data_IF_496000749144
#
_entry.id   IF_496000749144
#
_cell.length_a   1.000
_cell.length_b   1.000
_cell.length_c   1.000
_cell.angle_alpha   90.00
_cell.angle_beta   90.00
_cell.angle_gamma   90.00
#
_symmetry.space_group_name_H-M   'P 1'
#
loop_
_entity.id
_entity.type
_entity.pdbx_description
1 polymer ?
#
# COMPACT_ATOMS: atom_id res chain seq x y z
N UNK A 1 -24.05 -7.53 -2.61
CA UNK A 1 -23.57 -6.35 -2.66
C UNK A 1 -24.68 -5.23 -1.79
N UNK A 2 -25.56 -5.51 -1.79
CA UNK A 2 -26.49 -4.53 -1.53
C UNK A 2 -27.07 -4.56 -0.28
N UNK A 3 -26.73 -5.49 0.19
CA UNK A 3 -27.36 -5.85 1.47
C UNK A 3 -26.42 -5.16 2.84
N UNK A 4 -25.13 -5.11 2.48
CA UNK A 4 -24.35 -4.29 3.83
C UNK A 4 -24.30 -2.72 3.43
N UNK A 5 -24.60 -2.50 2.14
CA UNK A 5 -25.11 -1.01 2.25
C UNK A 5 -26.55 -0.29 2.75
N UNK A 6 -27.50 -1.04 2.79
CA UNK A 6 -28.44 -1.25 3.10
C UNK A 6 -28.55 -0.96 5.11
N UNK A 7 -27.57 -1.40 5.86
CA UNK A 7 -27.16 -1.70 7.13
C UNK A 7 -26.80 -0.58 7.74
N UNK A 8 -27.87 -0.01 8.73
CA UNK A 8 -27.79 1.65 9.32
C UNK A 8 -26.13 1.28 10.03
N UNK A 9 -25.65 0.31 10.79
CA UNK A 9 -24.30 0.49 11.40
C UNK A 9 -23.32 -0.04 10.51
N UNK A 10 -23.29 -0.39 9.48
CA UNK A 10 -21.96 -0.22 8.28
C UNK A 10 -21.89 0.42 7.26
N UNK A 11 -20.70 1.15 7.41
CA UNK A 11 -19.71 2.19 6.95
C UNK A 11 -19.11 0.96 5.53
N UNK A 12 -19.00 1.42 4.51
CA UNK A 12 -18.58 0.85 3.46
C UNK A 12 -17.73 1.79 2.93
N UNK A 13 -16.48 1.41 2.56
CA UNK A 13 -15.40 2.54 1.78
C UNK A 13 -14.76 1.29 0.77
N UNK A 14 -14.59 2.05 -0.67
CA UNK A 14 -13.57 1.48 -1.69
C UNK A 14 -11.96 1.46 -1.26
N UNK A 15 -11.77 0.31 -0.21
CA UNK A 15 -10.36 -0.08 -0.19
C UNK A 15 -9.75 1.67 -0.06
N UNK A 16 -10.00 2.70 0.98
CA UNK A 16 -9.67 3.98 0.79
C UNK A 16 -9.02 4.06 2.41
N UNK A 17 -8.77 2.93 2.77
CA UNK A 17 -7.71 2.91 4.26
C UNK A 17 -6.42 3.69 4.10
N UNK A 18 -5.80 3.44 3.14
CA UNK A 18 -4.17 3.65 2.73
C UNK A 18 -4.16 5.47 2.34
N UNK A 19 -5.60 6.04 1.68
CA UNK A 19 -5.74 7.21 0.80
C UNK A 19 -5.57 8.39 2.02
N UNK A 20 -4.10 8.88 2.37
CA UNK A 20 -3.65 9.95 3.24
C UNK A 20 -2.39 9.97 2.22
N UNK A 21 -1.99 11.47 2.56
CA UNK A 21 -0.80 12.54 1.76
C UNK A 21 0.27 11.67 2.32
N UNK A 22 -0.02 11.49 3.97
CA UNK A 22 1.72 10.70 4.35
C UNK A 22 1.50 9.11 4.20
N UNK A 23 0.96 8.06 3.60
CA UNK A 23 0.91 6.90 3.13
C UNK A 23 1.05 6.62 1.90
N UNK A 24 0.55 7.66 0.86
CA UNK A 24 1.35 8.01 -0.54
C UNK A 24 2.41 8.17 -0.62
N UNK A 25 3.03 9.13 0.38
CA UNK A 25 4.29 9.22 0.03
C UNK A 25 5.56 8.61 0.54
N UNK A 26 4.87 8.17 1.71
CA UNK A 26 5.52 6.87 2.35
C UNK A 26 5.77 5.60 1.15
N UNK A 27 5.00 5.37 0.42
CA UNK A 27 4.59 4.11 -0.52
C UNK A 27 5.69 4.81 -1.81
N UNK A 28 5.24 5.92 -2.08
CA UNK A 28 6.69 6.41 -2.97
C UNK A 28 7.81 6.67 -2.64
N UNK A 29 8.40 6.89 -1.98
CA UNK A 29 9.79 6.73 -1.10
C UNK A 29 10.43 5.68 -1.04
N UNK A 30 9.79 4.59 -0.38
CA UNK A 30 10.24 3.04 -0.15
C UNK A 30 9.97 2.50 -1.73
N UNK A 31 9.26 2.84 -2.44
CA UNK A 31 9.25 2.43 -3.68
C UNK A 31 10.64 2.65 -4.17
N UNK A 32 10.77 4.12 -4.48
CA UNK A 32 12.17 4.33 -5.08
C UNK A 32 13.30 4.08 -4.37
N UNK A 33 13.27 4.09 -3.23
CA UNK A 33 14.38 3.58 -2.57
C UNK A 33 15.02 2.08 -2.44
N UNK A 34 13.76 1.25 -3.01
CA UNK A 34 13.83 -0.33 -3.08
C UNK A 34 14.41 -0.67 -4.98
N UNK A 35 14.00 0.75 -5.42
CA UNK A 35 14.66 0.75 -7.07
C UNK A 35 15.66 0.86 -7.36
N UNK A 36 15.98 2.25 -6.39
CA UNK A 36 17.72 2.52 -6.54
C UNK A 36 18.59 1.46 -5.26
N UNK A 37 18.04 1.16 -4.50
CA UNK A 37 19.11 0.02 -3.59
C UNK A 37 19.37 -1.49 -4.53
N UNK A 38 18.50 -1.96 -5.39
CA UNK A 38 18.79 -2.82 -6.28
C UNK A 38 19.84 -1.91 -7.90
N UNK A 39 19.62 -1.21 -8.60
CA UNK A 39 20.51 -0.68 -9.12
C UNK A 39 22.19 -0.03 -8.47
N UNK A 40 22.00 0.04 -7.28
CA UNK A 40 23.63 -0.09 -6.60
C UNK A 40 24.12 -0.97 -5.82
N UNK A 41 23.04 -2.50 -5.93
CA UNK A 41 23.37 -3.56 -5.66
C UNK A 41 23.31 -3.97 -3.75
N UNK A 42 22.98 -3.10 -3.48
CA UNK A 42 22.51 -2.92 -1.75
C UNK A 42 21.81 -4.31 -1.79
N UNK A 43 21.62 -4.66 -0.52
CA UNK A 43 20.37 -5.60 0.05
C UNK A 43 19.35 -5.08 -0.14
N UNK A 44 18.63 -5.59 -0.41
CA UNK A 44 16.80 -5.41 -0.90
C UNK A 44 15.98 -6.18 0.19
N UNK A 45 15.51 -5.36 0.86
CA UNK A 45 15.02 -5.14 2.21
C UNK A 45 13.64 -5.61 1.86
N UNK A 46 12.94 -5.68 0.92
CA UNK A 46 11.71 -5.43 0.59
C UNK A 46 11.26 -6.69 -0.53
N UNK A 47 12.79 -7.14 -0.80
CA UNK A 47 12.59 -8.56 -1.90
C UNK A 47 11.30 -8.78 -1.94
N UNK A 48 10.52 -9.39 -2.43
CA UNK A 48 9.46 -10.29 -2.33
C UNK A 48 10.19 -11.79 -3.42
N UNK A 49 10.13 -12.56 -2.53
CA UNK A 49 10.24 -14.07 -3.20
C UNK A 49 9.09 -14.77 -3.29
N UNK A 50 9.07 -15.53 -4.43
CA UNK A 50 7.93 -16.43 -4.37
C UNK A 50 8.16 -17.66 -3.61
N UNK A 51 7.36 -18.25 -3.23
CA UNK A 51 7.25 -19.91 -2.81
C UNK A 51 7.61 -21.03 -3.83
#
# INVERSE_FOLDING_TARGET
MARLISMPNVLLTSHQAFLTEEALTNIAETTIKNFLDFFEGKELQNEVISP
#
